data_IF_407200370306
#
_entry.id   IF_407200370306
#
_cell.length_a   1.000
_cell.length_b   1.000
_cell.length_c   1.000
_cell.angle_alpha   90.00
_cell.angle_beta   90.00
_cell.angle_gamma   90.00
#
_symmetry.space_group_name_H-M   'P 1'
#
loop_
_entity.id
_entity.type
_entity.pdbx_description
1 polymer ?
#
# COMPACT_ATOMS: atom_id res chain seq x y z
N UNK A 1 -27.93 7.26 4.19
CA UNK A 1 -28.17 6.93 5.54
C UNK A 1 -27.53 7.90 6.62
N UNK A 2 -26.05 8.24 6.22
CA UNK A 2 -25.59 9.30 6.72
C UNK A 2 -25.28 10.57 6.65
N UNK A 3 -25.95 11.41 7.09
CA UNK A 3 -25.75 12.88 6.55
C UNK A 3 -24.32 12.95 6.76
N UNK A 4 -23.82 13.82 6.30
CA UNK A 4 -22.37 14.63 6.78
C UNK A 4 -22.33 16.13 6.37
N UNK A 5 -23.36 16.10 7.84
CA UNK A 5 -23.75 17.61 8.09
C UNK A 5 -22.87 18.10 9.38
N UNK A 6 -21.67 19.03 8.96
CA UNK A 6 -20.44 19.25 9.92
C UNK A 6 -20.90 20.00 10.87
N UNK A 7 -22.10 21.05 10.47
CA UNK A 7 -22.39 22.24 11.57
C UNK A 7 -20.92 23.15 11.90
N UNK A 8 -20.74 23.44 12.43
CA UNK A 8 -19.65 24.12 13.15
C UNK A 8 -18.44 23.36 13.53
N UNK A 9 -18.57 21.54 12.93
CA UNK A 9 -16.83 21.36 13.57
C UNK A 9 -16.16 21.44 12.50
N UNK A 10 -14.68 21.29 13.09
CA UNK A 10 -13.85 21.68 12.09
C UNK A 10 -13.32 19.92 11.55
N UNK A 11 -13.02 20.13 10.33
CA UNK A 11 -12.59 18.48 9.42
C UNK A 11 -11.35 18.11 10.19
N UNK A 12 -11.87 16.73 10.09
CA UNK A 12 -10.52 15.92 10.63
C UNK A 12 -9.15 15.94 9.49
N UNK A 13 -8.35 16.11 9.89
CA UNK A 13 -6.88 16.61 9.44
C UNK A 13 -6.06 14.82 8.83
N UNK A 14 -6.71 14.10 9.67
CA UNK A 14 -6.00 12.54 9.63
C UNK A 14 -6.90 11.53 9.15
N UNK A 15 -7.03 10.38 8.41
CA UNK A 15 -8.19 9.53 7.54
C UNK A 15 -8.76 8.62 8.84
N UNK A 16 -7.81 8.21 9.93
CA UNK A 16 -8.18 7.62 11.22
C UNK A 16 -7.87 8.26 12.60
N UNK A 17 -8.72 8.50 13.17
CA UNK A 17 -7.83 9.48 14.27
C UNK A 17 -6.84 8.86 15.21
N UNK A 18 -5.53 9.43 15.14
CA UNK A 18 -4.63 9.44 15.60
C UNK A 18 -4.48 9.09 17.30
N UNK A 19 -5.32 9.84 18.17
CA UNK A 19 -5.19 9.32 19.25
C UNK A 19 -6.24 7.82 19.69
N UNK A 20 -6.40 7.12 18.59
CA UNK A 20 -7.64 5.66 18.88
C UNK A 20 -6.97 4.94 19.92
N UNK A 21 -7.70 4.73 21.10
CA UNK A 21 -7.29 4.12 21.91
C UNK A 21 -7.57 2.23 21.47
N UNK A 22 -6.50 1.90 20.70
CA UNK A 22 -6.75 0.34 20.49
C UNK A 22 -6.88 -0.32 21.95
N UNK A 23 -6.18 -0.20 22.97
CA UNK A 23 -5.94 -1.08 23.95
C UNK A 23 -7.20 -1.23 24.47
N UNK A 24 -7.48 0.05 24.63
CA UNK A 24 -9.12 -0.10 25.15
C UNK A 24 -10.64 -1.38 24.39
N UNK A 25 -10.31 -1.26 23.01
CA UNK A 25 -11.34 -1.94 22.42
C UNK A 25 -10.57 -3.94 22.72
N UNK A 26 -8.86 -3.77 22.57
CA UNK A 26 -8.80 -4.92 22.74
C UNK A 26 -8.44 -5.59 24.18
N UNK A 27 -9.12 -4.77 25.01
CA UNK A 27 -9.04 -5.30 26.41
C UNK A 27 -10.78 -6.28 26.35
N UNK A 28 -11.71 -5.37 25.55
CA UNK A 28 -12.99 -6.62 25.22
C UNK A 28 -12.98 -7.56 24.50
N UNK A 29 -11.83 -7.49 23.71
CA UNK A 29 -11.95 -8.75 22.49
C UNK A 29 -11.00 -9.77 23.40
N UNK A 30 -10.27 -9.11 24.68
CA UNK A 30 -9.58 -10.41 25.60
C UNK A 30 -10.64 -10.91 26.94
N UNK A 31 -11.81 -10.14 26.71
CA UNK A 31 -12.71 -10.41 28.06
C UNK A 31 -12.39 -9.86 29.59
N UNK A 32 -11.42 -8.79 29.04
CA UNK A 32 -11.22 -8.14 30.50
C UNK A 32 -11.61 -6.74 31.18
N UNK A 33 -12.54 -6.63 29.77
CA UNK A 33 -14.05 -5.80 30.00
C UNK A 33 -14.86 -6.65 28.86
N UNK A 34 -16.20 -6.51 29.83
CA UNK A 34 -17.04 -7.16 29.16
C UNK A 34 -17.72 -6.54 28.08
N UNK A 35 -18.00 -7.22 26.72
CA UNK A 35 -18.69 -6.17 25.55
C UNK A 35 -20.29 -6.08 25.90
N UNK A 36 -20.62 -5.14 26.06
CA UNK A 36 -22.11 -4.19 26.38
C UNK A 36 -22.57 -4.66 25.16
N UNK A 37 -23.51 -5.96 25.01
CA UNK A 37 -24.42 -6.65 23.88
C UNK A 37 -25.27 -5.50 23.85
N UNK A 38 -25.74 -4.57 24.36
CA UNK A 38 -27.18 -3.58 24.46
C UNK A 38 -26.42 -2.05 23.74
N UNK A 39 -24.76 -2.01 23.76
CA UNK A 39 -24.41 -0.95 23.16
C UNK A 39 -24.05 -1.36 21.67
N UNK A 40 -23.03 -2.72 21.72
CA UNK A 40 -23.41 -3.25 20.36
C UNK A 40 -24.29 -3.30 19.74
N UNK A 41 -25.67 -3.83 19.92
CA UNK A 41 -26.68 -3.91 19.07
C UNK A 41 -27.08 -2.35 18.72
N UNK A 42 -27.67 -1.53 19.43
CA UNK A 42 -27.79 -0.31 19.36
C UNK A 42 -26.68 0.84 18.41
N UNK A 43 -25.48 0.11 18.51
CA UNK A 43 -24.46 0.41 17.33
C UNK A 43 -24.65 -0.12 15.86
N UNK A 44 -24.89 -1.38 15.82
CA UNK A 44 -25.33 -1.94 14.58
C UNK A 44 -26.27 -1.65 13.71
N UNK A 45 -27.45 -1.13 15.15
CA UNK A 45 -28.79 -0.38 14.13
C UNK A 45 -28.63 0.87 14.09
N UNK A 46 -27.80 1.58 14.49
CA UNK A 46 -27.23 3.33 13.98
C UNK A 46 -26.52 2.79 12.67
N UNK A 47 -26.62 1.67 11.79
CA UNK A 47 -25.95 1.34 10.38
C UNK A 47 -24.16 0.96 10.62
N UNK A 48 -23.47 0.52 11.49
CA UNK A 48 -22.06 0.17 11.77
C UNK A 48 -21.74 -0.40 10.36
N UNK A 49 -22.43 -1.31 9.90
CA UNK A 49 -21.86 -2.32 9.01
C UNK A 49 -22.05 -1.79 7.99
N UNK A 50 -23.27 -1.07 7.24
CA UNK A 50 -23.36 -0.01 6.25
C UNK A 50 -22.55 0.77 6.12
N UNK A 51 -22.13 1.30 7.14
CA UNK A 51 -21.00 2.66 7.34
C UNK A 51 -19.70 2.07 6.63
N UNK A 52 -19.20 0.79 7.18
CA UNK A 52 -18.14 0.39 7.00
C UNK A 52 -18.03 -0.11 5.60
N UNK A 53 -19.37 -0.91 5.25
CA UNK A 53 -19.26 -1.56 4.06
C UNK A 53 -19.28 -0.16 2.74
N UNK A 54 -19.53 1.60 2.95
CA UNK A 54 -19.30 1.98 2.15
C UNK A 54 -18.22 2.45 2.32
N UNK A 55 -17.59 2.81 3.50
CA UNK A 55 -16.06 2.85 3.42
C UNK A 55 -15.22 2.42 2.43
N UNK A 56 -14.79 0.60 2.59
CA UNK A 56 -14.24 -0.14 2.08
C UNK A 56 -14.50 0.05 0.35
N UNK A 57 -15.56 0.47 -0.37
CA UNK A 57 -15.75 0.80 -1.64
C UNK A 57 -14.21 1.60 -2.04
N UNK A 58 -14.79 2.97 -1.92
CA UNK A 58 -13.64 3.79 -1.81
C UNK A 58 -12.19 3.73 -1.56
N UNK A 59 -12.02 3.16 -0.48
CA UNK A 59 -10.81 2.58 0.39
C UNK A 59 -10.00 1.39 -0.96
N UNK A 60 -10.56 0.91 -1.46
CA UNK A 60 -10.43 -0.07 -2.28
C UNK A 60 -10.04 0.38 -3.63
N UNK A 61 -10.94 1.41 -4.28
CA UNK A 61 -10.84 1.88 -5.73
C UNK A 61 -9.99 3.18 -5.82
N UNK A 62 -9.96 4.79 -5.28
CA UNK A 62 -9.77 5.59 -5.48
C UNK A 62 -8.83 6.11 -3.99
N UNK A 63 -8.84 5.84 -3.11
CA UNK A 63 -9.00 6.39 -1.50
C UNK A 63 -7.91 5.51 -0.84
N UNK A 64 -6.96 5.24 -1.26
CA UNK A 64 -5.92 4.01 -0.70
C UNK A 64 -5.47 4.81 0.72
N UNK A 65 -5.44 5.91 1.32
CA UNK A 65 -5.11 6.26 2.42
C UNK A 65 -6.52 6.02 3.75
N UNK A 66 -7.40 5.62 3.60
CA UNK A 66 -8.31 5.11 4.41
C UNK A 66 -8.25 4.08 4.73
N UNK A 67 -7.23 2.69 3.90
CA UNK A 67 -7.43 1.36 4.19
C UNK A 67 -7.17 0.90 5.20
N UNK A 68 -6.18 1.46 6.06
CA UNK A 68 -5.94 1.05 7.48
C UNK A 68 -7.28 1.16 8.47
N UNK A 69 -7.96 2.31 8.28
CA UNK A 69 -9.09 2.84 9.09
C UNK A 69 -10.31 1.49 8.61
N UNK A 70 -10.44 1.15 7.32
CA UNK A 70 -10.94 0.24 6.82
C UNK A 70 -10.99 -1.32 7.66
N UNK A 71 -9.49 -1.20 7.35
CA UNK A 71 -8.76 -2.73 8.08
C UNK A 71 -9.03 -2.55 9.58
N UNK A 72 -9.26 -1.36 10.22
CA UNK A 72 -9.78 -1.42 11.66
C UNK A 72 -11.23 -1.83 12.41
N UNK A 73 -12.01 -0.64 11.48
CA UNK A 73 -13.12 -1.17 11.78
C UNK A 73 -13.61 -2.42 11.46
N UNK A 74 -13.16 -3.09 10.53
CA UNK A 74 -13.86 -4.61 9.77
C UNK A 74 -13.44 -5.45 11.09
N UNK A 75 -12.66 -5.60 12.30
CA UNK A 75 -12.24 -6.01 13.59
C UNK A 75 -13.52 -6.28 14.03
N UNK A 76 -14.54 -5.15 13.89
CA UNK A 76 -15.24 -4.73 14.75
C UNK A 76 -17.00 -4.93 14.11
N UNK A 77 -16.94 -5.77 13.16
CA UNK A 77 -18.24 -5.50 12.38
C UNK A 77 -19.25 -6.71 13.28
N UNK A 78 -19.19 -7.10 14.59
CA UNK A 78 -19.59 -8.45 15.14
C UNK A 78 -20.09 -7.59 16.54
N UNK A 79 -19.72 -7.17 17.22
CA UNK A 79 -19.42 -6.17 18.53
C UNK A 79 -18.78 -5.11 18.46
N UNK A 80 -19.54 -3.77 17.63
CA UNK A 80 -18.78 -2.66 17.53
C UNK A 80 -19.41 -1.95 19.06
N UNK A 81 -18.15 -0.97 19.16
CA UNK A 81 -18.47 0.20 20.23
C UNK A 81 -18.66 1.64 19.78
N UNK A 82 -19.39 2.48 20.23
CA UNK A 82 -19.51 3.45 20.26
C UNK A 82 -18.41 5.10 19.69
N UNK A 83 -17.20 4.04 20.63
CA UNK A 83 -15.45 4.52 20.23
C UNK A 83 -15.29 4.41 18.85
N UNK A 84 -15.58 3.00 17.99
CA UNK A 84 -15.57 2.59 17.10
C UNK A 84 -15.80 3.24 16.00
N UNK A 85 -17.75 3.11 16.91
CA UNK A 85 -18.57 3.85 15.18
C UNK A 85 -17.83 5.82 15.31
N UNK A 86 -17.81 5.93 16.38
CA UNK A 86 -17.40 7.38 16.41
C UNK A 86 -16.24 7.98 15.34
N UNK A 87 -15.01 6.47 15.59
CA UNK A 87 -14.33 6.91 14.38
C UNK A 87 -14.05 6.25 12.75
N UNK A 88 -15.41 5.80 12.75
CA UNK A 88 -15.93 5.32 11.43
C UNK A 88 -16.58 6.23 10.71
N UNK A 89 -17.29 7.15 11.61
CA UNK A 89 -17.58 8.68 11.43
C UNK A 89 -16.51 9.71 10.99
N UNK A 90 -15.50 9.92 11.65
CA UNK A 90 -14.38 10.61 11.46
C UNK A 90 -14.04 10.16 10.31
N UNK A 91 -13.81 9.24 9.65
CA UNK A 91 -13.40 8.63 8.36
C UNK A 91 -13.98 9.10 6.99
N UNK A 92 -15.17 8.92 7.54
CA UNK A 92 -16.52 9.60 6.68
C UNK A 92 -16.15 10.74 6.16
N UNK A 93 -16.27 11.84 7.17
CA UNK A 93 -16.02 13.15 7.26
C UNK A 93 -14.80 13.23 6.39
N UNK A 94 -13.63 12.78 6.78
CA UNK A 94 -12.09 12.69 6.58
C UNK A 94 -12.18 12.68 4.67
N UNK A 95 -12.71 11.52 4.25
CA UNK A 95 -13.25 10.96 3.14
C UNK A 95 -13.94 12.77 2.45
N UNK A 96 -14.88 12.93 3.00
CA UNK A 96 -16.07 13.83 2.50
C UNK A 96 -15.30 15.07 2.34
N UNK A 97 -14.21 15.58 2.70
CA UNK A 97 -13.60 16.94 2.64
C UNK A 97 -12.54 16.41 1.40
N UNK A 98 -11.94 15.45 1.50
CA UNK A 98 -11.24 14.92 0.26
C UNK A 98 -11.70 13.99 -0.98
N UNK A 99 -13.22 14.61 -1.22
CA UNK A 99 -13.96 13.56 -2.23
C UNK A 99 -13.57 13.98 -3.75
N UNK A 100 -12.75 15.06 -3.94
CA UNK A 100 -12.10 15.15 -5.18
C UNK A 100 -10.72 15.39 -5.55
N UNK A 101 -10.35 14.51 -4.68
CA UNK A 101 -8.56 13.92 -4.27
C UNK A 101 -8.74 12.88 -4.81
N UNK A 102 -8.66 12.53 -5.99
CA UNK A 102 -8.20 11.00 -6.63
C UNK A 102 -6.48 10.89 -6.91
N UNK A 103 -6.57 9.24 -7.28
CA UNK A 103 -5.25 8.71 -8.08
C UNK A 103 -4.85 9.95 -9.10
N UNK A 104 -3.63 9.68 -8.68
CA UNK A 104 -3.19 11.03 -9.88
C UNK A 104 -1.96 9.98 -10.70
N UNK A 105 -1.99 9.87 -12.09
CA UNK A 105 -1.16 9.03 -13.13
C UNK A 105 -0.15 9.94 -13.74
N UNK A 106 1.06 10.52 -13.44
CA UNK A 106 1.48 11.27 -14.68
C UNK A 106 2.69 10.22 -15.81
N UNK A 107 2.35 11.03 -16.85
CA UNK A 107 3.58 10.80 -17.87
C UNK A 107 4.80 11.15 -17.69
N UNK A 108 5.19 12.08 -16.69
CA UNK A 108 6.70 12.17 -16.12
C UNK A 108 6.88 11.68 -14.96
N UNK A 109 6.12 10.67 -14.74
CA UNK A 109 6.23 10.09 -13.26
C UNK A 109 7.37 8.62 -13.61
N UNK A 110 7.49 7.58 -12.95
CA UNK A 110 8.29 6.48 -13.08
C UNK A 110 7.84 5.67 -13.66
N UNK A 111 8.68 5.25 -14.63
CA UNK A 111 7.91 3.87 -15.29
C UNK A 111 8.02 2.92 -15.01
N UNK A 112 8.79 3.22 -13.95
CA UNK A 112 9.13 1.33 -13.75
C UNK A 112 8.41 1.24 -11.89
N UNK A 113 7.40 -0.01 -11.94
CA UNK A 113 6.90 -0.18 -10.72
C UNK A 113 7.67 -0.41 -9.44
N UNK A 114 7.34 0.79 -8.62
CA UNK A 114 8.12 0.80 -7.30
C UNK A 114 7.02 0.27 -6.18
N UNK A 115 7.73 -0.54 -4.95
CA UNK A 115 6.70 -0.95 -3.88
C UNK A 115 7.41 -0.54 -2.88
N UNK A 116 6.57 0.23 -1.89
CA UNK A 116 6.91 0.30 -0.69
C UNK A 116 5.86 -0.52 0.70
N UNK A 117 6.47 -1.02 1.41
CA UNK A 117 6.42 -1.83 2.03
C UNK A 117 6.40 -1.55 4.01
N UNK A 118 5.61 -1.76 4.95
CA UNK A 118 5.70 -1.28 6.29
C UNK A 118 4.73 -2.58 7.12
N UNK A 119 5.22 -2.61 8.38
CA UNK A 119 4.58 -3.59 9.31
C UNK A 119 4.42 -3.01 10.59
N UNK A 120 3.26 -2.79 11.15
CA UNK A 120 3.24 -2.47 12.91
C UNK A 120 3.40 -3.45 13.92
N UNK A 121 4.71 -3.88 14.55
CA UNK A 121 4.64 -4.71 15.34
C UNK A 121 3.75 -5.01 16.30
N UNK A 122 3.12 -5.89 16.68
CA UNK A 122 2.51 -6.12 17.83
C UNK A 122 1.21 -5.45 18.14
N UNK A 123 0.71 -4.52 17.15
CA UNK A 123 -0.57 -3.23 17.34
C UNK A 123 -1.70 -3.94 17.21
N UNK A 124 -2.11 -5.02 17.55
CA UNK A 124 -3.35 -5.84 17.70
C UNK A 124 -2.74 -6.55 19.68
N UNK A 125 -3.02 -5.90 20.21
CA UNK A 125 -2.79 -6.31 21.51
C UNK A 125 -3.30 -7.68 22.17
N UNK A 126 -4.46 -8.22 21.65
CA UNK A 126 -5.31 -9.13 21.80
C UNK A 126 -4.95 -10.33 21.19
N UNK A 127 -4.40 -10.55 20.20
CA UNK A 127 -4.53 -11.66 19.36
C UNK A 127 -2.55 -11.53 18.82
N UNK A 128 -1.73 -10.54 19.94
CA UNK A 128 -0.33 -10.23 19.59
C UNK A 128 0.45 -10.02 18.06
N UNK A 129 -1.09 -9.85 16.94
CA UNK A 129 -0.54 -9.68 15.63
C UNK A 129 -0.44 -8.53 14.96
N UNK A 130 0.63 -8.54 14.43
CA UNK A 130 0.96 -7.23 13.36
C UNK A 130 0.59 -6.81 12.52
N UNK A 131 -0.04 -5.26 11.78
CA UNK A 131 -0.66 -5.05 11.07
C UNK A 131 0.76 -4.84 9.97
N UNK A 132 0.03 -5.25 8.57
CA UNK A 132 0.89 -4.83 7.78
C UNK A 132 0.51 -4.12 6.55
N UNK A 133 1.06 -3.67 5.75
CA UNK A 133 1.23 -2.95 4.56
C UNK A 133 1.59 -3.14 3.59
N UNK A 134 1.21 -2.62 1.86
CA UNK A 134 2.11 -2.05 1.29
C UNK A 134 1.31 -1.69 -0.14
N UNK A 135 1.88 -0.68 -0.56
CA UNK A 135 1.82 0.22 -1.79
C UNK A 135 2.76 -0.32 -3.03
N UNK A 136 2.06 -0.72 -4.04
CA UNK A 136 2.84 -0.65 -5.66
C UNK A 136 2.29 1.08 -6.22
N UNK A 137 3.13 1.45 -6.49
CA UNK A 137 3.58 2.57 -7.67
C UNK A 137 4.00 2.25 -8.96
N UNK A 138 2.74 2.86 -10.01
CA UNK A 138 3.30 2.95 -11.21
C UNK A 138 2.83 4.19 -11.97
N UNK A 139 3.87 5.04 -12.40
CA UNK A 139 3.60 6.25 -12.94
C UNK A 139 2.88 7.55 -12.40
N UNK A 140 3.78 7.12 -11.22
CA UNK A 140 3.46 8.16 -10.08
C UNK A 140 2.12 8.21 -9.02
N UNK A 141 1.10 7.03 -9.64
CA UNK A 141 0.39 6.41 -8.81
C UNK A 141 0.29 5.03 -7.96
N UNK A 142 -0.64 5.11 -7.16
CA UNK A 142 -0.83 3.53 -6.66
C UNK A 142 -1.66 2.84 -7.28
N UNK A 143 -1.74 1.70 -7.62
CA UNK A 143 -2.31 0.42 -8.99
C UNK A 143 -2.44 -0.27 -7.94
N UNK A 144 -1.47 -1.25 -6.93
CA UNK A 144 -1.52 -2.15 -6.12
C UNK A 144 -1.68 -1.65 -4.59
N UNK A 145 -2.91 -2.14 -3.29
CA UNK A 145 -2.63 -2.03 -2.60
C UNK A 145 -3.05 -2.38 -1.16
N UNK A 146 -2.80 -2.69 -0.43
CA UNK A 146 -3.35 -3.64 0.90
C UNK A 146 -2.97 -2.70 2.32
N UNK A 147 -3.79 -2.72 3.20
CA UNK A 147 -3.78 -3.12 4.48
C UNK A 147 -4.62 -4.18 4.95
N UNK A 148 -3.89 -4.82 6.19
CA UNK A 148 -4.34 -6.69 6.75
C UNK A 148 -3.67 -6.33 8.14
N UNK A 149 -3.95 -7.58 8.92
CA UNK A 149 -3.57 -8.14 10.11
C UNK A 149 -2.76 -9.21 9.26
N UNK A 150 -1.65 -9.98 9.98
CA UNK A 150 -0.85 -10.73 9.79
C UNK A 150 -1.52 -11.89 9.89
N UNK A 151 -1.63 -13.41 9.93
CA UNK A 151 -2.34 -14.69 9.87
C UNK A 151 -1.40 -14.88 11.29
N UNK A 152 -0.34 -14.83 11.01
CA UNK A 152 0.74 -15.35 12.05
C UNK A 152 1.64 -14.24 12.94
N UNK A 153 2.01 -14.18 13.79
CA UNK A 153 2.62 -13.92 15.02
C UNK A 153 4.06 -13.50 14.97
N UNK A 154 4.75 -12.83 14.43
CA UNK A 154 6.18 -12.58 14.33
C UNK A 154 6.76 -12.08 15.51
N UNK A 155 7.94 -12.91 15.58
CA UNK A 155 8.77 -12.91 17.53
C UNK A 155 9.89 -11.42 17.03
N UNK A 156 9.80 -10.36 16.46
CA UNK A 156 10.11 -9.44 16.02
C UNK A 156 9.99 -8.56 15.02
N UNK A 157 9.85 -7.12 15.05
CA UNK A 157 9.62 -6.13 14.06
C UNK A 157 10.42 -6.56 12.76
N UNK A 158 11.53 -7.17 12.87
CA UNK A 158 12.49 -7.39 11.47
C UNK A 158 11.59 -8.79 11.02
N UNK A 159 10.92 -9.80 11.31
CA UNK A 159 10.29 -10.89 11.10
C UNK A 159 8.87 -10.51 10.77
N UNK A 160 8.47 -9.78 10.88
CA UNK A 160 7.37 -8.68 10.63
C UNK A 160 7.16 -8.07 9.04
N UNK A 161 8.28 -7.16 9.42
CA UNK A 161 8.93 -6.54 7.77
C UNK A 161 9.18 -7.55 6.88
N UNK A 162 9.41 -8.82 7.10
CA UNK A 162 9.56 -9.83 6.24
C UNK A 162 8.98 -10.52 6.05
N UNK A 163 8.10 -11.02 6.57
CA UNK A 163 6.47 -11.35 6.34
C UNK A 163 6.20 -10.67 5.29
N UNK A 164 5.80 -9.23 5.38
CA UNK A 164 5.28 -8.03 5.10
C UNK A 164 6.02 -8.34 3.70
N UNK A 165 7.30 -7.99 3.19
CA UNK A 165 8.07 -8.11 2.19
C UNK A 165 7.40 -9.16 1.14
N UNK A 166 7.22 -10.43 2.05
CA UNK A 166 6.75 -11.66 1.25
C UNK A 166 5.37 -11.32 0.39
N UNK A 167 4.12 -11.03 1.06
CA UNK A 167 3.32 -10.61 0.74
C UNK A 167 3.05 -9.68 -0.32
N UNK A 168 4.00 -8.49 -0.30
CA UNK A 168 4.01 -7.89 -1.09
C UNK A 168 4.87 -8.45 -2.39
N UNK A 169 5.84 -9.11 -2.60
CA UNK A 169 6.50 -9.63 -3.33
C UNK A 169 5.24 -10.35 -4.63
N UNK A 170 4.57 -11.30 -4.00
CA UNK A 170 3.58 -12.24 -4.85
C UNK A 170 3.05 -10.54 -5.44
N UNK A 171 2.45 -9.69 -5.09
CA UNK A 171 1.91 -9.22 -5.95
C UNK A 171 2.61 -8.33 -7.15
N UNK A 172 4.04 -7.95 -6.63
CA UNK A 172 4.73 -7.61 -7.70
C UNK A 172 4.95 -8.77 -8.54
N UNK A 173 5.07 -10.07 -8.28
CA UNK A 173 5.17 -10.93 -9.37
C UNK A 173 4.19 -11.18 -10.10
N UNK A 174 2.62 -10.68 -9.65
CA UNK A 174 1.54 -11.08 -10.67
C UNK A 174 1.54 -9.52 -11.79
N UNK A 175 2.12 -8.02 -11.01
CA UNK A 175 2.40 -7.28 -12.08
C UNK A 175 3.34 -7.39 -13.04
N UNK A 176 4.37 -7.86 -12.54
CA UNK A 176 5.58 -8.31 -13.56
C UNK A 176 5.02 -9.33 -14.74
N UNK A 177 4.06 -10.42 -14.44
CA UNK A 177 3.83 -11.27 -15.47
C UNK A 177 2.72 -10.36 -15.73
N UNK A 178 1.63 -9.50 -15.59
CA UNK A 178 0.73 -9.26 -16.24
C UNK A 178 1.42 -8.13 -17.28
N UNK A 179 2.52 -7.42 -16.97
CA UNK A 179 3.25 -6.65 -17.54
C UNK A 179 3.90 -7.40 -19.03
N UNK A 180 4.33 -8.29 -18.88
CA UNK A 180 4.93 -9.56 -19.69
C UNK A 180 3.57 -9.98 -20.86
N UNK A 181 2.64 -10.25 -20.25
CA UNK A 181 1.52 -10.73 -21.17
C UNK A 181 1.11 -9.80 -21.95
N UNK A 182 0.92 -8.25 -21.34
CA UNK A 182 0.32 -7.57 -22.44
C UNK A 182 1.37 -6.68 -23.11
N UNK A 183 2.38 -7.37 -23.36
CA UNK A 183 3.44 -7.26 -24.13
C UNK A 183 4.24 -5.46 -23.83
N UNK A 184 4.87 -5.81 -22.50
CA UNK A 184 5.79 -4.73 -22.14
C UNK A 184 6.39 -5.08 -21.24
N UNK A 185 7.66 -6.08 -21.72
CA UNK A 185 8.88 -6.64 -21.15
C UNK A 185 9.69 -5.66 -20.21
N UNK A 186 9.78 -4.60 -20.96
CA UNK A 186 11.06 -3.54 -21.06
C UNK A 186 10.30 -2.74 -19.94
N UNK A 187 9.44 -2.84 -19.00
CA UNK A 187 8.81 -1.85 -18.25
C UNK A 187 9.49 -3.03 -16.67
N UNK A 188 9.61 -4.30 -16.90
CA UNK A 188 10.07 -5.02 -15.55
C UNK A 188 11.38 -5.65 -16.13
N UNK A 189 12.41 -5.24 -16.93
CA UNK A 189 13.68 -5.94 -17.55
C UNK A 189 14.95 -5.57 -16.30
N UNK A 190 14.23 -4.48 -15.34
CA UNK A 190 14.88 -4.24 -13.99
C UNK A 190 14.55 -5.08 -12.82
N UNK A 191 15.14 -5.43 -12.08
CA UNK A 191 14.30 -5.99 -10.37
C UNK A 191 13.65 -4.36 -10.26
N UNK A 192 12.13 -5.22 -9.97
CA UNK A 192 11.36 -4.24 -8.93
C UNK A 192 12.08 -3.87 -7.98
N UNK A 193 12.31 -2.72 -7.44
CA UNK A 193 12.50 -1.76 -6.21
C UNK A 193 11.36 -2.26 -4.82
N UNK A 194 11.65 -2.51 -4.07
CA UNK A 194 11.21 -3.01 -2.49
C UNK A 194 11.31 -2.40 -1.08
N UNK A 195 10.53 -1.10 -1.33
CA UNK A 195 11.22 -0.43 -0.46
C UNK A 195 10.81 -0.44 1.39
N UNK A 196 11.41 -0.61 2.12
CA UNK A 196 11.04 -0.44 3.70
C UNK A 196 12.41 0.24 4.54
N UNK A 197 11.68 0.39 5.32
CA UNK A 197 12.16 1.18 6.74
C UNK A 197 13.44 0.33 6.98
N UNK A 198 13.08 -1.20 7.29
CA UNK A 198 13.91 -1.87 8.50
C UNK A 198 15.14 -2.49 7.67
N UNK A 199 16.37 -2.48 8.17
CA UNK A 199 17.45 -2.87 7.86
C UNK A 199 17.84 -4.27 8.09
N UNK A 200 17.28 -4.80 8.84
CA UNK A 200 17.30 -6.19 9.20
C UNK A 200 16.60 -7.27 7.91
N UNK A 201 15.34 -6.16 7.58
CA UNK A 201 14.45 -7.11 6.58
C UNK A 201 15.08 -7.07 5.26
N UNK A 202 15.60 -6.17 4.96
CA UNK A 202 16.55 -6.08 3.82
C UNK A 202 17.93 -6.56 3.66
N UNK A 203 18.91 -6.69 4.97
CA UNK A 203 19.59 -7.82 5.15
C UNK A 203 18.91 -8.99 5.10
N UNK A 204 18.13 -9.63 5.31
CA UNK A 204 17.68 -10.75 5.63
C UNK A 204 17.54 -11.14 4.03
N UNK A 205 16.87 -10.44 3.54
CA UNK A 205 16.58 -11.03 1.90
C UNK A 205 17.77 -11.24 1.07
N UNK A 206 19.10 -10.67 1.41
CA UNK A 206 19.81 -10.85 0.10
C UNK A 206 20.97 -11.78 1.35
N UNK A 207 21.33 -11.68 2.81
CA UNK A 207 21.90 -12.82 3.22
C UNK A 207 21.33 -14.26 3.46
N UNK A 208 21.54 -15.37 3.41
CA UNK A 208 21.02 -16.60 4.16
C UNK A 208 21.29 -16.98 5.22
N UNK A 209 20.65 -16.06 6.36
CA UNK A 209 20.75 -16.40 7.32
C UNK A 209 19.06 -16.82 7.71
N UNK A 210 19.20 -18.01 7.81
CA UNK A 210 18.26 -18.93 8.79
C UNK A 210 18.72 -19.67 9.84
N UNK A 211 18.03 -18.96 11.00
CA UNK A 211 18.29 -18.92 12.24
C UNK A 211 17.32 -20.38 13.17
N UNK A 212 17.67 -21.17 14.37
CA UNK A 212 16.58 -21.67 14.76
C UNK A 212 15.43 -21.16 15.31
N UNK A 213 15.60 -19.60 15.05
CA UNK A 213 14.26 -19.51 15.45
C UNK A 213 13.16 -18.60 14.25
N UNK A 214 13.47 -18.68 13.05
CA UNK A 214 12.59 -18.21 12.00
C UNK A 214 12.43 -19.74 11.29
N UNK A 215 12.66 -20.53 11.66
CA UNK A 215 12.13 -21.80 10.79
C UNK A 215 10.47 -21.92 10.09
N UNK A 216 9.65 -21.11 10.88
CA UNK A 216 8.57 -21.34 10.65
C UNK A 216 8.07 -20.22 9.12
N UNK A 217 9.24 -19.47 8.56
CA UNK A 217 8.90 -18.59 7.41
C UNK A 217 9.95 -18.93 6.76
N UNK A 218 10.48 -19.94 7.21
CA UNK A 218 11.81 -20.70 5.96
C UNK A 218 11.46 -20.85 4.55
N UNK A 219 10.35 -20.98 3.91
CA UNK A 219 10.09 -21.11 2.46
C UNK A 219 9.89 -19.65 2.02
N UNK A 220 9.20 -18.44 2.92
CA UNK A 220 9.28 -17.26 2.39
C UNK A 220 10.98 -16.38 2.03
N UNK A 221 11.53 -16.62 3.01
CA UNK A 221 13.23 -16.76 3.07
C UNK A 221 13.79 -17.11 1.64
N UNK A 222 13.54 -18.18 1.40
CA UNK A 222 14.12 -18.97 -0.02
C UNK A 222 13.80 -18.85 -1.14
N UNK A 223 12.18 -18.44 -0.65
CA UNK A 223 11.80 -17.66 -2.19
C UNK A 223 12.16 -15.69 -2.63
N UNK A 224 12.09 -15.38 -0.92
CA UNK A 224 12.34 -13.59 -1.24
C UNK A 224 14.06 -13.82 -1.96
N UNK A 225 14.96 -14.33 -0.82
CA UNK A 225 16.58 -15.36 -1.79
C UNK A 225 16.35 -15.38 -3.43
N UNK A 226 15.79 -16.24 -3.63
CA UNK A 226 15.86 -16.81 -4.87
C UNK A 226 15.22 -15.44 -5.78
N UNK A 227 14.74 -14.68 -5.69
CA UNK A 227 13.81 -13.60 -6.32
C UNK A 227 14.70 -13.01 -6.79
N UNK A 228 15.50 -12.53 -5.44
CA UNK A 228 16.50 -11.53 -5.31
C UNK A 228 17.77 -12.09 -6.49
N UNK A 229 18.75 -13.47 -6.30
CA UNK A 229 19.60 -13.32 -6.98
C UNK A 229 18.88 -13.76 -8.35
N UNK A 230 17.97 -13.60 -9.04
CA UNK A 230 17.12 -13.33 -10.34
C UNK A 230 17.14 -12.41 -10.59
N UNK A 231 17.41 -11.68 -9.96
CA UNK A 231 17.18 -10.34 -10.24
C UNK A 231 15.58 -9.66 -10.77
N UNK A 232 14.57 -10.06 -9.89
CA UNK A 232 13.28 -10.38 -9.80
C UNK A 232 12.49 -9.27 -9.28
N UNK A 233 13.42 -8.38 -8.15
CA UNK A 233 13.20 -7.71 -6.96
C UNK A 233 14.51 -7.07 -6.30
N UNK A 234 14.72 -6.18 -5.92
CA UNK A 234 15.52 -5.08 -5.30
C UNK A 234 15.07 -4.65 -3.71
N UNK A 235 15.32 -5.77 -2.83
CA UNK A 235 14.86 -4.61 -1.49
C UNK A 235 16.06 -3.79 -1.43
N UNK A 236 15.50 -2.86 -0.93
CA UNK A 236 16.14 -1.19 -0.25
C UNK A 236 15.48 -1.07 0.60
N UNK A 237 16.59 -0.52 1.73
CA UNK A 237 15.92 0.68 2.83
C UNK A 237 16.10 1.96 2.19
N UNK A 238 14.87 2.67 3.29
CA UNK A 238 14.28 4.41 3.02
C UNK A 238 14.15 4.70 4.31
N UNK A 239 14.00 5.90 4.40
CA UNK A 239 13.98 6.30 5.99
C UNK A 239 12.16 6.48 6.04
N UNK A 240 12.01 5.80 7.71
CA UNK A 240 10.43 5.27 8.03
C UNK A 240 9.40 6.95 7.45
N UNK A 241 9.93 8.21 7.54
CA UNK A 241 9.17 9.14 7.54
C UNK A 241 9.10 9.32 6.27
N UNK A 242 9.61 9.23 5.47
CA UNK A 242 9.15 8.74 3.83
C UNK A 242 8.76 7.35 3.30
N UNK A 243 8.06 6.80 4.27
CA UNK A 243 7.37 5.40 3.62
C UNK A 243 5.79 5.48 3.66
N UNK A 244 5.53 5.65 2.68
CA UNK A 244 3.71 5.82 2.95
C UNK A 244 3.04 4.58 2.83
N UNK A 245 4.03 3.82 3.16
CA UNK A 245 3.51 2.31 3.84
C UNK A 245 2.87 2.55 5.01
N UNK A 246 3.47 4.19 5.92
CA UNK A 246 2.93 4.07 7.53
C UNK A 246 1.42 3.93 7.30
N UNK A 247 0.71 4.44 6.26
CA UNK A 247 -0.38 5.04 6.26
C UNK A 247 -1.30 3.85 5.85
N UNK A 248 -1.02 2.60 5.85
CA UNK A 248 -1.58 1.25 5.78
C UNK A 248 -1.93 0.39 7.43
N UNK A 249 -0.49 0.92 7.84
CA UNK A 249 -0.02 0.02 9.01
C UNK A 249 -0.37 0.50 10.53
N UNK A 250 -0.67 2.00 10.63
CA UNK A 250 -0.84 2.84 11.38
C UNK A 250 -1.77 4.03 11.71
N UNK A 251 -2.63 4.21 12.13
CA UNK A 251 -2.98 5.87 12.65
C UNK A 251 -1.53 7.16 12.88
N UNK A 252 -1.58 7.38 11.43
CA UNK A 252 -0.77 8.31 11.41
C UNK A 252 -0.90 9.97 11.88
N UNK A 253 -0.09 11.23 12.86
CA UNK A 253 -0.68 11.88 12.98
C UNK A 253 -0.88 13.24 11.47
N UNK A 254 -1.61 14.03 12.21
CA UNK A 254 -1.73 14.97 10.74
C UNK A 254 -0.20 15.58 10.37
N UNK A 255 0.18 15.75 10.77
CA UNK A 255 2.11 16.01 9.71
C UNK A 255 1.80 15.49 8.78
N UNK A 256 2.28 13.88 9.59
CA UNK A 256 2.73 12.76 8.65
C UNK A 256 1.53 12.51 7.65
N UNK A 257 0.19 12.76 7.36
CA UNK A 257 -0.45 12.65 6.74
C UNK A 257 -0.70 14.23 6.04
N UNK A 258 -0.38 14.89 6.06
CA UNK A 258 0.08 16.05 5.07
C UNK A 258 1.31 15.66 4.69
N UNK A 259 2.21 15.02 4.80
CA UNK A 259 3.65 14.74 3.98
C UNK A 259 3.45 13.61 3.37
N UNK A 260 2.92 12.12 3.55
CA UNK A 260 2.98 11.56 3.07
C UNK A 260 1.30 11.04 1.97
N UNK A 261 0.67 11.78 2.63
CA UNK A 261 -1.04 11.70 1.57
C UNK A 261 -0.72 11.64 -0.07
N UNK A 262 0.08 12.86 -0.31
CA UNK A 262 0.02 13.70 -1.37
C UNK A 262 0.89 12.61 -2.70
N UNK A 263 2.27 12.07 -2.08
CA UNK A 263 2.98 11.12 -2.75
C UNK A 263 2.04 9.91 -3.01
N UNK A 264 1.17 9.04 -1.48
CA UNK A 264 0.26 7.91 -1.85
C UNK A 264 -0.49 8.21 -2.77
N UNK A 265 -1.14 8.94 -3.24
CA UNK A 265 -2.23 9.30 -4.37
C UNK A 265 -1.69 9.62 -5.84
N UNK A 266 -0.08 10.05 -5.57
CA UNK A 266 0.65 10.12 -7.10
C UNK A 266 0.32 11.60 -7.32
N UNK A 267 0.11 12.13 -6.52
CA UNK A 267 0.12 14.22 -6.42
C UNK A 267 1.28 14.49 -6.23
N UNK A 268 2.33 14.28 -5.42
CA UNK A 268 3.69 14.22 -5.54
C UNK A 268 4.60 13.10 -5.56
N UNK A 269 5.98 13.43 -5.91
CA UNK A 269 7.27 12.41 -6.29
C UNK A 269 7.33 11.59 -5.18
N UNK A 270 7.33 10.24 -5.41
CA UNK A 270 8.17 9.77 -3.96
C UNK A 270 9.60 10.06 -3.80
N UNK A 271 9.95 9.75 -2.66
CA UNK A 271 11.05 10.33 -1.96
C UNK A 271 12.56 9.80 -3.10
N UNK A 272 13.61 10.34 -2.67
CA UNK A 272 14.48 10.10 -3.29
C UNK A 272 15.09 8.49 -2.98
N UNK A 273 15.01 7.42 -3.91
CA UNK A 273 15.92 6.17 -3.92
C UNK A 273 16.91 6.07 -3.35
N UNK A 274 17.47 5.75 -2.01
CA UNK A 274 18.56 5.56 -2.01
C UNK A 274 19.82 4.73 -2.87
N UNK A 275 21.17 4.95 -3.29
CA UNK A 275 21.77 4.30 -4.29
C UNK A 275 22.22 2.85 -3.01
N UNK A 276 22.26 1.79 -4.51
CA UNK A 276 22.28 0.68 -3.45
C UNK A 276 23.70 0.50 -2.93
N UNK A 277 23.90 0.12 -2.19
CA UNK A 277 25.57 -0.40 -1.23
C UNK A 277 26.27 -1.09 -1.83
N UNK A 278 25.55 -2.33 -2.93
CA UNK A 278 25.70 -3.17 -3.47
C UNK A 278 25.92 -3.20 -4.64
N UNK A 279 25.82 -1.87 -5.58
CA UNK A 279 26.28 -1.88 -6.99
C UNK A 279 27.61 -1.80 -6.83
N UNK A 280 28.75 -1.53 -6.05
CA UNK A 280 30.24 -1.68 -6.04
C UNK A 280 30.63 -2.80 -6.33
N UNK A 281 30.63 -3.65 -5.77
CA UNK A 281 31.40 -5.38 -6.23
C UNK A 281 30.76 -5.52 -7.38
N UNK A 282 31.39 -5.26 -8.46
CA UNK A 282 31.59 -5.99 -9.55
C UNK A 282 31.01 -6.89 -10.75
N UNK A 283 29.94 -6.12 -11.07
CA UNK A 283 29.56 -6.67 -12.81
C UNK A 283 28.73 -5.29 -13.28
N UNK A 284 29.47 -5.39 -14.11
CA UNK A 284 29.11 -3.51 -14.93
C UNK A 284 27.46 -3.37 -15.72
N UNK A 285 26.44 -3.03 -14.76
CA UNK A 285 25.27 -2.57 -14.75
C UNK A 285 25.60 -0.75 -14.25
N UNK A 286 25.59 0.15 -15.15
CA UNK A 286 25.27 1.34 -14.63
C UNK A 286 23.98 1.39 -14.04
N UNK A 287 24.21 1.96 -12.64
CA UNK A 287 22.86 1.93 -11.54
C UNK A 287 22.73 3.40 -12.49
N UNK A 288 21.34 3.49 -12.87
CA UNK A 288 20.52 4.67 -13.12
C UNK A 288 18.89 4.77 -12.67
N UNK A 289 19.39 5.19 -11.32
CA UNK A 289 17.82 6.00 -11.27
C UNK A 289 18.47 7.12 -10.92
N UNK A 290 18.92 7.70 -11.90
CA UNK A 290 19.08 9.18 -11.35
C UNK A 290 17.45 9.57 -12.03
N UNK A 291 16.51 10.31 -11.87
CA UNK A 291 15.68 10.47 -12.41
C UNK A 291 16.18 12.21 -12.94
N UNK A 292 17.10 11.88 -14.09
CA UNK A 292 17.77 12.94 -14.79
C UNK A 292 16.59 13.18 -16.23
N UNK A 293 16.17 14.72 -16.07
CA UNK A 293 15.24 14.75 -17.04
C UNK A 293 15.91 14.58 -18.45
N UNK A 294 16.87 14.20 -18.63
CA UNK A 294 17.04 13.83 -19.74
C UNK A 294 17.21 12.71 -20.39
N UNK A 295 17.49 11.87 -19.34
CA UNK A 295 16.89 10.66 -19.61
C UNK A 295 15.58 9.95 -19.95
N UNK A 296 14.29 10.77 -19.16
CA UNK A 296 12.90 10.34 -19.10
C UNK A 296 12.51 11.22 -20.62
N UNK A 297 13.01 12.06 -21.23
CA UNK A 297 13.40 12.32 -22.34
C UNK A 297 13.15 11.89 -23.49
N UNK A 298 14.83 11.49 -23.32
CA UNK A 298 15.08 9.88 -24.62
C UNK A 298 14.33 8.88 -24.47
N UNK A 299 14.06 8.56 -23.30
CA UNK A 299 12.97 7.38 -23.17
C UNK A 299 11.20 7.40 -23.91
N UNK A 300 10.77 8.89 -23.54
CA UNK A 300 10.05 9.15 -24.03
C UNK A 300 10.02 9.16 -25.53
N UNK A 301 11.12 9.73 -25.83
CA UNK A 301 11.35 9.66 -27.57
C UNK A 301 10.94 7.65 -27.89
N UNK A 302 11.75 7.43 -27.50
CA UNK A 302 12.39 5.75 -28.30
C UNK A 302 10.50 5.11 -28.17
N UNK A 303 9.53 5.61 -26.36
CA UNK A 303 8.05 5.33 -26.37
C UNK A 303 7.55 5.82 -27.60
N UNK A 304 7.58 6.70 -27.69
CA UNK A 304 6.87 7.52 -28.93
C UNK A 304 6.69 7.17 -30.35
N UNK A 305 8.37 6.25 -30.66
CA UNK A 305 8.28 5.46 -31.88
C UNK A 305 7.56 4.27 -32.25
N UNK A 306 6.72 4.21 -30.84
CA UNK A 306 5.99 2.39 -31.35
C UNK A 306 5.23 3.01 -31.74
N UNK A 307 4.82 1.55 -33.05
CA UNK A 307 3.68 2.10 -33.76
C UNK A 307 2.40 2.10 -33.35
N UNK A 308 1.81 3.14 -33.43
CA UNK A 308 0.27 3.40 -33.53
C UNK A 308 -0.56 2.36 -34.04
N UNK A 309 -0.97 1.61 -33.04
CA UNK A 309 -2.00 0.45 -33.26
C UNK A 309 -3.16 1.28 -34.18
N UNK A 310 -3.57 1.09 -35.55
CA UNK A 310 -4.48 1.62 -35.67
C UNK A 310 -5.63 0.72 -35.35
N UNK A 311 -6.92 1.87 -35.05
CA UNK A 311 -8.10 1.42 -34.26
C UNK A 311 -8.83 0.66 -35.49
N UNK A 312 -9.34 -0.40 -35.17
CA UNK A 312 -10.24 -1.59 -36.65
C UNK A 312 -10.79 -0.92 -37.08
N UNK A 313 -11.31 0.33 -36.83
CA UNK A 313 -12.69 1.12 -37.13
C UNK A 313 -12.88 1.86 -38.26
N UNK A 314 -11.73 2.09 -39.52
CA UNK A 314 -11.69 2.89 -40.54
C UNK A 314 -12.22 1.79 -41.72
N UNK A 315 -12.36 0.88 -42.24
CA UNK A 315 -12.69 0.04 -43.00
C UNK A 315 -14.30 -0.50 -43.37
N UNK A 316 -15.44 0.41 -43.11
CA UNK A 316 -16.51 -0.09 -43.40
C UNK A 316 -17.73 1.00 -44.16
N UNK A 317 -16.89 1.77 -44.84
CA UNK A 317 -17.95 2.99 -45.63
C UNK A 317 -17.22 2.99 -47.02
N UNK A 318 -17.07 2.35 -47.66
CA UNK A 318 -16.38 2.46 -49.08
C UNK A 318 -17.06 1.03 -49.82
N UNK A 319 -18.46 0.68 -49.70
CA UNK A 319 -19.10 0.05 -51.11
C UNK A 319 -20.90 -0.21 -50.61
N UNK A 320 -21.40 1.21 -51.41
CA UNK A 320 -23.00 1.10 -51.88
C UNK A 320 -22.96 2.36 -52.33
N UNK A 321 -22.48 2.65 -53.72
CA UNK A 321 -22.67 3.38 -54.50
C UNK A 321 -22.33 2.80 -56.07
N UNK A 322 -23.25 2.55 -57.14
CA UNK A 322 -23.00 2.16 -57.94
C UNK A 322 -23.84 0.60 -58.67
N UNK A 323 -24.69 1.16 -59.21
CA UNK A 323 -25.85 0.34 -60.02
C UNK A 323 -27.25 -0.17 -58.97
#
# INVERSE_FOLDING_TARGET
KFKVHRGNAKAPKEPFPYNFDISRIDKHSRQELPIDPVESRKVLEKGFRELVGGLLWPARNAYPAISFACSMLSRYMQTPTEDVFSAGIHTLHWLYEHRHEGIVFSSDGNMEPICLYDSAHMQDLSSHKSSYGFVITWMGGPIVYSSKRHTLVGLSSAEDEYMTLTHAYKWVMWLRNLLQEMGYPQLVAKPTLMLGDNAQADRWAREAMVTNGNRHIERDFHKIKEAVERNLIEPRKIKGEENTSDMFTKAVSREVTAHLHDMLRGAAPLPEIPVSPYTLSGHGGSSVYRTDPEHVRRRNKELAIAPKMSSPDEKSDAKHQGV
#
